data_IF_927395513493
#
_entry.id   IF_927395513493
#
_cell.length_a   1.000
_cell.length_b   1.000
_cell.length_c   1.000
_cell.angle_alpha   90.00
_cell.angle_beta   90.00
_cell.angle_gamma   90.00
#
_symmetry.space_group_name_H-M   'P 1'
#
loop_
_entity.id
_entity.type
_entity.pdbx_description
1 polymer ?
#
# COMPACT_ATOMS: atom_id res chain seq x y z
N UNK A 1 -10.34 7.22 -32.80
CA UNK A 1 -8.96 6.66 -33.17
C UNK A 1 -8.18 7.36 -31.97
N UNK A 2 -8.03 8.50 -31.05
CA UNK A 2 -7.46 8.86 -30.48
C UNK A 2 -7.55 8.17 -28.72
N UNK A 3 -8.53 7.54 -28.21
CA UNK A 3 -8.43 6.72 -26.84
C UNK A 3 -7.56 5.51 -27.01
N UNK A 4 -7.60 4.81 -28.39
CA UNK A 4 -6.76 3.75 -28.28
C UNK A 4 -5.45 4.32 -27.74
N UNK A 5 -4.95 5.09 -28.31
CA UNK A 5 -3.01 5.46 -28.32
C UNK A 5 -2.67 5.94 -26.51
N UNK A 6 -3.85 6.75 -26.14
CA UNK A 6 -4.20 7.10 -24.70
C UNK A 6 -4.19 6.09 -23.66
N UNK A 7 -4.84 5.11 -23.82
CA UNK A 7 -5.36 3.53 -23.49
C UNK A 7 -3.97 2.53 -23.30
N UNK A 8 -3.49 2.52 -24.56
CA UNK A 8 -1.92 1.99 -24.79
C UNK A 8 -1.23 2.44 -23.66
N UNK A 9 -1.19 4.62 -24.18
CA UNK A 9 0.51 4.74 -22.63
C UNK A 9 -0.17 4.42 -21.87
N UNK A 10 -1.20 4.57 -21.31
CA UNK A 10 -1.38 4.69 -19.77
C UNK A 10 -1.10 2.99 -19.42
N UNK A 11 -1.48 2.34 -20.44
CA UNK A 11 -1.29 0.73 -19.70
C UNK A 11 0.01 0.40 -19.53
N UNK A 12 0.34 0.67 -20.44
CA UNK A 12 2.87 0.84 -21.01
C UNK A 12 3.19 1.14 -19.62
N UNK A 13 2.58 2.90 -19.03
CA UNK A 13 3.49 3.11 -18.11
C UNK A 13 2.98 2.58 -16.64
N UNK A 14 1.97 2.12 -16.83
CA UNK A 14 1.04 1.35 -15.05
C UNK A 14 1.70 0.04 -15.11
N UNK A 15 1.65 -0.31 -16.26
CA UNK A 15 2.79 -1.82 -16.30
C UNK A 15 4.30 -1.34 -16.14
N UNK A 16 4.53 -0.38 -16.74
CA UNK A 16 6.16 -0.14 -16.28
C UNK A 16 6.71 -0.01 -15.27
N UNK A 17 6.14 0.77 -14.32
CA UNK A 17 6.16 1.50 -12.74
C UNK A 17 5.68 0.31 -12.09
N UNK A 18 4.62 -0.90 -12.34
CA UNK A 18 4.52 -1.89 -11.44
C UNK A 18 5.84 -3.26 -11.72
N UNK A 19 6.35 -3.04 -12.44
CA UNK A 19 7.58 -3.67 -12.84
C UNK A 19 8.65 -3.08 -12.31
N UNK A 20 9.07 -1.93 -12.72
CA UNK A 20 10.07 -1.42 -11.70
C UNK A 20 10.37 -1.74 -10.51
N UNK A 21 8.65 -1.34 -10.07
CA UNK A 21 8.68 -1.57 -8.81
C UNK A 21 8.78 -3.08 -7.95
N UNK A 22 8.39 -4.36 -8.58
CA UNK A 22 8.52 -5.36 -8.02
C UNK A 22 10.27 -5.83 -8.25
N UNK A 23 10.64 -5.30 -9.28
CA UNK A 23 12.19 -5.80 -9.36
C UNK A 23 13.20 -4.68 -8.44
N UNK A 24 12.48 -3.63 -8.50
CA UNK A 24 13.92 -2.77 -7.16
C UNK A 24 12.98 -3.50 -5.94
N UNK A 25 12.24 -3.86 -5.71
CA UNK A 25 12.09 -4.67 -4.31
C UNK A 25 12.49 -5.59 -4.27
N UNK A 26 12.39 -6.57 -4.88
CA UNK A 26 12.79 -8.19 -5.45
C UNK A 26 14.95 -7.86 -5.08
N UNK A 27 15.38 -6.74 -5.60
CA UNK A 27 16.66 -6.66 -5.46
C UNK A 27 17.14 -6.05 -4.12
N UNK A 28 16.24 -4.99 -3.60
CA UNK A 28 16.43 -4.91 -1.94
C UNK A 28 16.02 -6.19 -1.31
N UNK A 29 15.47 -7.00 -1.60
CA UNK A 29 15.15 -8.37 -1.09
C UNK A 29 15.91 -9.07 -0.59
N UNK A 30 16.88 -9.41 -1.81
CA UNK A 30 18.16 -10.44 -2.01
C UNK A 30 19.21 -9.47 -1.33
N UNK A 31 19.64 -8.32 -1.34
CA UNK A 31 20.35 -7.49 -1.03
C UNK A 31 20.62 -7.32 0.58
N UNK A 32 19.25 -7.26 0.99
CA UNK A 32 19.43 -7.22 2.81
C UNK A 32 19.30 -8.66 3.13
N UNK A 33 18.92 -9.44 2.62
CA UNK A 33 18.97 -11.09 2.70
C UNK A 33 20.68 -11.54 3.06
N UNK A 34 21.23 -11.08 2.28
CA UNK A 34 22.78 -11.36 1.89
C UNK A 34 23.56 -9.94 3.13
N UNK A 35 23.24 -9.06 3.40
CA UNK A 35 23.82 -8.52 4.30
C UNK A 35 22.90 -8.65 6.19
N UNK A 36 21.90 -8.55 5.90
CA UNK A 36 21.51 -9.10 7.22
C UNK A 36 21.95 -10.25 8.21
N UNK A 37 22.26 -11.66 7.39
CA UNK A 37 22.36 -12.59 7.65
C UNK A 37 20.94 -13.45 8.09
N UNK A 38 20.82 -14.62 8.26
CA UNK A 38 19.78 -15.29 8.33
C UNK A 38 19.08 -14.97 9.31
N UNK A 39 19.42 -14.55 10.37
CA UNK A 39 18.68 -14.01 11.78
C UNK A 39 17.82 -13.15 11.61
N UNK A 40 18.62 -11.77 11.12
CA UNK A 40 18.45 -10.66 11.26
C UNK A 40 17.30 -10.61 10.28
N UNK A 41 17.24 -11.14 9.40
CA UNK A 41 16.64 -11.03 7.76
C UNK A 41 14.88 -12.22 8.19
N UNK A 42 15.21 -13.03 8.28
CA UNK A 42 14.10 -13.69 9.52
C UNK A 42 12.80 -12.64 10.40
N UNK A 43 13.83 -11.73 11.19
CA UNK A 43 12.67 -10.64 11.72
C UNK A 43 11.95 -9.59 10.80
N UNK A 44 13.23 -9.22 9.66
CA UNK A 44 12.72 -8.32 8.79
C UNK A 44 11.27 -8.75 8.03
N UNK A 45 11.31 -9.78 7.37
CA UNK A 45 9.99 -10.81 6.70
C UNK A 45 9.25 -10.98 7.88
N UNK A 46 9.32 -11.37 9.49
CA UNK A 46 7.98 -11.29 9.75
C UNK A 46 7.45 -9.99 10.09
N UNK A 47 7.73 -8.63 10.15
CA UNK A 47 7.81 -7.71 10.64
C UNK A 47 7.08 -7.32 9.21
N UNK A 48 7.29 -7.41 7.47
CA UNK A 48 6.74 -7.27 6.23
C UNK A 48 5.67 -8.06 5.86
N UNK A 49 5.65 -9.30 6.45
CA UNK A 49 4.25 -10.03 6.64
C UNK A 49 3.19 -9.57 7.28
N UNK A 50 3.66 -8.97 8.63
CA UNK A 50 2.76 -8.16 8.84
C UNK A 50 2.08 -6.76 8.84
N UNK A 51 3.02 -6.36 8.11
CA UNK A 51 2.44 -5.06 7.15
C UNK A 51 1.65 -5.55 5.73
N UNK A 52 1.98 -6.60 5.28
CA UNK A 52 1.35 -7.04 4.11
C UNK A 52 -0.24 -7.18 4.25
N UNK A 53 -0.43 -7.58 5.75
CA UNK A 53 -1.63 -8.37 5.77
C UNK A 53 -2.75 -7.11 6.36
N UNK A 54 -1.87 -6.45 6.97
CA UNK A 54 -2.08 -4.97 7.59
C UNK A 54 -2.75 -4.26 6.84
N UNK A 55 -2.15 -4.10 5.32
CA UNK A 55 -2.31 -3.05 4.25
C UNK A 55 -4.13 -3.47 3.11
N UNK A 56 -3.60 -4.83 3.21
CA UNK A 56 -4.82 -6.00 3.06
C UNK A 56 -6.27 -5.53 3.93
N UNK A 57 -5.64 -5.11 4.87
CA UNK A 57 -6.84 -4.85 5.98
C UNK A 57 -7.41 -3.12 6.04
N UNK A 58 -6.43 -2.64 6.19
CA UNK A 58 -6.71 -1.00 5.77
C UNK A 58 -7.08 -0.52 4.94
N UNK A 59 -6.60 -1.48 3.38
CA UNK A 59 -6.87 -0.58 2.15
C UNK A 59 -8.42 -1.27 2.01
N UNK A 60 -9.10 -2.14 2.31
CA UNK A 60 -10.49 -2.91 2.09
C UNK A 60 -11.11 -3.02 1.35
N UNK A 61 -10.33 -3.11 -0.08
CA UNK A 61 -10.50 -2.86 -1.31
C UNK A 61 -11.39 -1.85 -1.86
N UNK A 62 -11.07 -0.43 -0.94
CA UNK A 62 -11.38 0.91 -1.26
C UNK A 62 -10.95 1.62 -2.84
N UNK A 63 -9.85 0.82 -3.49
CA UNK A 63 -9.22 1.93 -4.16
C UNK A 63 -9.93 1.61 -5.34
N UNK A 64 -10.13 0.27 -6.13
CA UNK A 64 -11.05 0.23 -6.90
C UNK A 64 -12.35 0.62 -7.35
N UNK A 65 -13.16 0.97 -5.98
CA UNK A 65 -13.92 1.70 -5.96
C UNK A 65 -14.01 3.43 -5.99
N UNK A 66 -13.14 3.89 -5.49
CA UNK A 66 -12.56 5.54 -6.57
C UNK A 66 -12.24 5.35 -7.70
N UNK A 67 -11.49 4.36 -8.16
CA UNK A 67 -11.32 4.15 -9.75
C UNK A 67 -11.98 4.28 -10.16
N UNK A 68 -12.91 3.41 -10.18
CA UNK A 68 -14.44 3.40 -11.02
C UNK A 68 -14.86 4.05 -10.64
N UNK A 69 -15.54 5.10 -9.87
CA UNK A 69 -16.70 6.33 -9.73
C UNK A 69 -16.37 7.68 -9.78
N UNK A 70 -14.62 7.87 -10.02
CA UNK A 70 -14.38 9.41 -10.22
C UNK A 70 -13.98 8.75 -11.61
N UNK A 71 -13.69 8.06 -12.08
CA UNK A 71 -13.38 8.12 -13.57
C UNK A 71 -14.95 8.13 -14.70
N UNK A 72 -16.16 8.07 -13.61
CA UNK A 72 -16.99 8.69 -14.36
C UNK A 72 -17.85 9.94 -14.24
N UNK A 73 -17.23 10.56 -13.33
CA UNK A 73 -17.73 11.85 -12.87
C UNK A 73 -16.46 12.71 -12.05
N UNK A 74 -15.39 13.11 -12.92
CA UNK A 74 -14.48 14.10 -12.10
C UNK A 74 -14.65 15.07 -10.84
N UNK A 75 -16.02 15.56 -10.99
CA UNK A 75 -16.19 16.31 -10.21
C UNK A 75 -16.29 15.85 -8.18
N UNK A 76 -16.53 14.21 -8.22
CA UNK A 76 -16.96 13.57 -7.29
C UNK A 76 -14.89 13.21 -6.45
N UNK A 77 -14.41 13.75 -7.09
CA UNK A 77 -13.11 13.59 -7.09
C UNK A 77 -12.70 13.95 -5.47
N UNK A 78 -12.95 15.41 -5.20
CA UNK A 78 -12.77 15.99 -3.61
C UNK A 78 -13.50 15.21 -2.81
N UNK A 79 -14.99 14.87 -3.31
CA UNK A 79 -15.87 14.48 -1.83
C UNK A 79 -15.25 12.78 -1.76
N UNK A 80 -15.15 12.21 -3.01
CA UNK A 80 -14.44 10.55 -2.64
C UNK A 80 -12.98 11.12 -1.88
N UNK A 81 -12.21 12.15 -2.00
CA UNK A 81 -10.73 12.18 -1.02
C UNK A 81 -11.20 11.78 0.21
N UNK A 82 -12.19 12.79 0.82
CA UNK A 82 -12.19 13.50 1.93
C UNK A 82 -12.44 11.78 2.44
N UNK A 83 -13.85 11.53 1.83
CA UNK A 83 -14.81 9.87 2.79
C UNK A 83 -13.79 9.19 2.30
N UNK A 84 -13.33 8.70 1.64
CA UNK A 84 -12.37 7.53 1.83
C UNK A 84 -11.39 7.71 1.98
N UNK A 85 -10.49 8.48 2.28
CA UNK A 85 -9.30 8.93 3.40
C UNK A 85 -9.91 8.72 4.79
N UNK A 86 -11.12 9.23 5.50
CA UNK A 86 -11.30 9.07 6.31
C UNK A 86 -11.99 7.48 7.02
N UNK A 87 -12.69 7.15 5.90
CA UNK A 87 -12.92 5.30 5.74
C UNK A 87 -11.77 4.18 6.08
N UNK A 88 -10.69 4.47 5.14
CA UNK A 88 -9.30 3.90 5.06
C UNK A 88 -8.93 4.23 6.29
N UNK A 89 -8.37 5.43 7.12
CA UNK A 89 -7.55 6.04 8.21
C UNK A 89 -8.16 5.25 9.04
N UNK A 90 -9.62 5.14 9.28
CA UNK A 90 -10.41 3.83 10.19
C UNK A 90 -10.18 2.89 10.45
N UNK A 91 -10.38 2.08 8.95
CA UNK A 91 -9.55 0.39 9.03
C UNK A 91 -8.05 0.66 8.98
N UNK A 92 -7.10 1.70 8.89
CA UNK A 92 -5.92 1.48 9.20
C UNK A 92 -5.92 1.41 10.71
N UNK A 93 -6.85 2.17 11.27
CA UNK A 93 -6.36 1.78 12.97
C UNK A 93 -6.92 0.43 13.30
N UNK A 94 -8.32 0.06 13.02
CA UNK A 94 -8.38 -1.23 12.78
C UNK A 94 -7.30 -2.41 12.84
N UNK A 95 -6.94 -1.97 11.72
CA UNK A 95 -5.74 -2.61 10.98
C UNK A 95 -4.32 -2.59 12.16
N UNK A 96 -3.78 -1.77 12.41
CA UNK A 96 -3.32 -1.36 13.55
C UNK A 96 -3.11 -1.91 14.54
N UNK A 97 -4.16 -2.13 15.42
CA UNK A 97 -4.49 -2.83 16.53
C UNK A 97 -4.67 -4.39 16.64
N UNK A 98 -5.12 -4.65 15.42
CA UNK A 98 -5.12 -6.21 15.13
C UNK A 98 -3.65 -6.89 15.11
N UNK A 99 -2.88 -6.36 14.20
CA UNK A 99 -1.77 -6.36 13.89
C UNK A 99 -0.70 -7.02 15.09
N UNK A 100 -0.89 -5.61 16.37
CA UNK A 100 -0.37 -5.45 17.01
C UNK A 100 -1.01 -6.62 18.04
N UNK A 101 -1.88 -6.81 18.22
CA UNK A 101 -2.25 -7.61 19.10
C UNK A 101 -2.09 -9.28 18.85
N UNK A 102 -2.19 -9.40 17.67
CA UNK A 102 -1.50 -10.52 17.25
C UNK A 102 -0.06 -11.10 17.10
N UNK A 103 0.48 -9.92 16.88
CA UNK A 103 1.90 -10.12 17.29
C UNK A 103 2.92 -9.79 18.37
N UNK A 104 1.70 -9.41 19.52
CA UNK A 104 1.83 -9.53 21.03
C UNK A 104 1.87 -11.17 21.05
N UNK A 105 0.85 -11.17 20.60
CA UNK A 105 0.07 -12.99 21.09
C UNK A 105 1.62 -14.14 20.80
N UNK A 106 1.88 -14.00 18.88
CA UNK A 106 2.54 -15.05 19.15
C UNK A 106 4.18 -14.41 18.93
N UNK A 107 4.91 -13.34 19.21
CA UNK A 107 6.15 -13.47 20.02
C UNK A 107 6.10 -12.82 21.12
N UNK A 108 7.28 -13.57 22.11
CA UNK A 108 7.65 -13.20 23.40
C UNK A 108 8.81 -12.22 23.31
N UNK A 109 9.29 -11.69 22.33
CA UNK A 109 10.64 -11.17 21.75
C UNK A 109 10.27 -9.59 21.78
N UNK A 110 10.86 -8.97 22.50
CA UNK A 110 10.10 -7.37 23.06
C UNK A 110 10.91 -6.13 22.16
N UNK A 111 12.20 -6.57 21.14
CA UNK A 111 12.53 -5.99 20.23
C UNK A 111 11.54 -6.23 19.32
N UNK A 112 11.50 -7.29 19.01
CA UNK A 112 10.48 -7.93 17.43
C UNK A 112 9.23 -6.90 17.66
N UNK A 113 8.12 -6.72 18.57
CA UNK A 113 7.33 -6.22 18.88
C UNK A 113 7.10 -4.45 18.90
N UNK A 114 8.42 -3.97 19.73
CA UNK A 114 8.84 -2.53 19.30
C UNK A 114 8.49 -2.31 17.69
N UNK A 115 9.41 -3.24 17.23
CA UNK A 115 9.58 -3.28 15.29
C UNK A 115 8.30 -3.21 14.90
N UNK A 116 7.61 -4.06 14.88
CA UNK A 116 6.31 -4.11 14.66
C UNK A 116 5.25 -3.08 14.77
N UNK A 117 5.39 -2.66 16.01
CA UNK A 117 4.56 -1.25 15.96
C UNK A 117 4.93 0.00 15.85
N UNK A 118 6.03 -0.01 15.22
CA UNK A 118 6.46 1.50 14.53
C UNK A 118 6.27 1.17 13.25
N UNK A 119 6.82 -0.15 12.59
CA UNK A 119 6.65 -0.31 11.42
C UNK A 119 4.90 -0.11 11.24
N UNK A 120 3.84 -0.67 11.94
CA UNK A 120 2.48 -0.50 11.68
C UNK A 120 1.85 0.52 11.71
N UNK A 121 3.15 2.26 11.78
CA UNK A 121 2.50 3.19 11.89
C UNK A 121 2.67 3.35 10.10
N UNK A 122 3.20 2.37 9.70
CA UNK A 122 3.20 2.84 8.17
C UNK A 122 1.73 2.69 7.91
N UNK A 123 1.07 2.18 7.83
CA UNK A 123 -0.47 1.82 7.88
C UNK A 123 -0.81 3.25 7.27
N UNK A 124 -0.41 4.18 7.71
CA UNK A 124 -1.72 5.71 8.16
C UNK A 124 -1.22 6.58 7.19
N UNK A 125 0.16 7.40 6.71
CA UNK A 125 0.44 7.35 5.32
C UNK A 125 -0.18 6.57 4.32
N UNK A 126 0.20 5.17 4.34
CA UNK A 126 -0.17 3.70 3.47
C UNK A 126 -1.34 4.51 2.58
N UNK A 127 -2.49 4.79 3.92
CA UNK A 127 -3.93 4.58 3.30
C UNK A 127 -4.48 5.94 2.30
N UNK A 128 -3.62 7.10 2.90
CA UNK A 128 -3.83 8.26 2.19
C UNK A 128 -2.97 8.26 1.08
N UNK A 129 -1.78 7.73 0.87
CA UNK A 129 -0.87 7.59 -0.44
C UNK A 129 -1.96 6.90 -1.27
N UNK A 130 -2.62 5.32 -1.14
CA UNK A 130 -3.32 5.17 -1.45
C UNK A 130 -5.04 5.56 -1.94
N UNK A 131 -5.30 6.41 -1.87
CA UNK A 131 -6.16 7.35 -1.86
C UNK A 131 -5.86 8.40 -3.33
N UNK A 132 -4.67 8.46 -3.00
CA UNK A 132 -4.03 9.88 -3.72
C UNK A 132 -3.69 8.92 -5.07
N UNK A 133 -3.14 8.22 -5.42
CA UNK A 133 -2.47 7.09 -6.27
C UNK A 133 -3.84 6.68 -6.76
N UNK A 134 -5.34 6.11 -6.17
CA UNK A 134 -6.47 5.77 -6.88
C UNK A 134 -7.03 6.84 -7.59
N UNK A 135 -7.02 7.89 -7.26
CA UNK A 135 -8.16 9.59 -7.86
C UNK A 135 -7.02 9.78 -9.20
N UNK A 136 -6.05 9.60 -8.92
CA UNK A 136 -4.92 10.08 -10.04
C UNK A 136 -5.25 8.97 -11.09
N UNK A 137 -4.83 8.07 -10.87
CA UNK A 137 -5.44 6.71 -11.70
C UNK A 137 -6.92 6.85 -12.19
N UNK A 138 -7.96 7.36 -11.65
CA UNK A 138 -9.16 7.87 -11.69
C UNK A 138 -9.24 9.22 -12.73
N UNK A 139 -8.11 9.88 -12.80
CA UNK A 139 -7.86 11.32 -13.78
C UNK A 139 -7.08 10.77 -15.03
N UNK A 140 -7.28 9.66 -15.62
CA UNK A 140 -6.11 9.27 -15.83
C UNK A 140 -4.83 9.86 -16.30
N UNK A 141 -4.28 10.56 -15.20
CA UNK A 141 -3.06 11.19 -14.72
C UNK A 141 -1.55 9.62 -14.54
N UNK A 142 -1.39 9.00 -15.11
CA UNK A 142 -0.54 8.07 -14.26
C UNK A 142 0.35 8.10 -14.57
N UNK A 143 1.17 9.40 -15.12
CA UNK A 143 2.25 9.86 -15.16
C UNK A 143 3.10 10.54 -14.20
N UNK A 144 2.05 10.17 -13.08
CA UNK A 144 2.48 10.93 -11.63
C UNK A 144 1.85 9.99 -10.64
N UNK A 145 2.91 8.94 -10.14
CA UNK A 145 3.21 8.07 -9.53
C UNK A 145 2.19 8.96 -7.84
#
# INVERSE_FOLDING_TARGET
MQGKKLVIKNAIFLAGSNYISIITSGLLTIFLARYLGTSTFGKYVTIYSFLFFGNILANFGIPPIIIRNVAKDLNLANAYFSNCTFIMLSFSVISYVIINLVGFSLYNNPLLHILILIAALSLFPGAVGAVCAALFQAMERMEIP
#
